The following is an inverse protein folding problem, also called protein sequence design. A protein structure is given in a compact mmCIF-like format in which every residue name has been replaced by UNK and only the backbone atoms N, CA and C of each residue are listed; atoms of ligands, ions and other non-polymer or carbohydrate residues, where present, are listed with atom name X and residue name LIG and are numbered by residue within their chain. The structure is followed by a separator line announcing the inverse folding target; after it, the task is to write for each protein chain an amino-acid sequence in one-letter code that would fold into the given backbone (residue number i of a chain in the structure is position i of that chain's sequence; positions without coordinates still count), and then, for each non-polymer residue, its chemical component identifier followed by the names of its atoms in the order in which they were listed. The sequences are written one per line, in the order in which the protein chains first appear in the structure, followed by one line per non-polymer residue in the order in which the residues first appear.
data_IF_335391448261
#
_entry.id   IF_335391448261
#
_cell.length_a   1.000
_cell.length_b   1.000
_cell.length_c   1.000
_cell.angle_alpha   90.00
_cell.angle_beta   90.00
_cell.angle_gamma   90.00
#
_symmetry.space_group_name_H-M   'P 1'
#
loop_
_entity.id
_entity.type
_entity.pdbx_description
1 polymer ?
#
# COMPACT_ATOMS: atom_id res chain seq x y z
N UNK A 1 67.67 9.38 -47.83
CA UNK A 1 67.06 11.03 -47.68
C UNK A 1 65.87 10.68 -47.39
N UNK A 2 65.04 11.23 -46.28
CA UNK A 2 65.53 11.96 -45.50
C UNK A 2 64.26 11.58 -43.93
N UNK A 3 64.94 11.58 -42.92
CA UNK A 3 64.51 11.34 -41.54
C UNK A 3 63.15 12.10 -41.76
N UNK A 4 61.78 12.24 -40.91
CA UNK A 4 60.70 12.76 -40.05
C UNK A 4 60.43 11.95 -38.74
N UNK A 5 60.45 12.66 -37.44
CA UNK A 5 60.26 11.87 -36.20
C UNK A 5 59.15 12.37 -35.98
N UNK A 6 58.10 11.80 -34.35
CA UNK A 6 56.69 11.66 -34.24
C UNK A 6 56.25 13.46 -33.94
N UNK A 7 54.84 13.45 -33.83
CA UNK A 7 54.84 13.58 -32.08
C UNK A 7 53.11 13.22 -31.62
N UNK A 8 52.22 13.47 -30.51
CA UNK A 8 52.72 12.79 -29.18
C UNK A 8 51.39 12.06 -29.50
N UNK A 9 51.32 11.13 -28.58
CA UNK A 9 50.41 10.19 -27.66
C UNK A 9 49.73 11.41 -26.77
N UNK A 10 48.35 12.05 -26.85
CA UNK A 10 47.61 12.46 -26.54
C UNK A 10 46.83 11.46 -25.56
N UNK A 11 47.21 11.36 -24.24
CA UNK A 11 46.62 10.88 -23.24
C UNK A 11 45.86 11.31 -22.33
N UNK A 12 44.20 11.67 -22.80
CA UNK A 12 43.27 12.24 -22.28
C UNK A 12 42.67 11.54 -20.37
N UNK A 13 43.83 11.67 -19.25
CA UNK A 13 43.31 11.55 -18.13
C UNK A 13 42.59 12.90 -17.55
N UNK A 14 41.16 12.94 -17.62
CA UNK A 14 40.02 13.57 -17.31
C UNK A 14 39.15 12.96 -16.04
N UNK A 15 38.99 13.57 -15.02
CA UNK A 15 38.31 12.84 -14.14
C UNK A 15 36.90 14.11 -14.18
N UNK A 16 35.61 13.48 -14.67
CA UNK A 16 34.64 14.22 -15.21
C UNK A 16 33.33 13.96 -14.66
N UNK A 17 33.59 13.23 -12.88
CA UNK A 17 32.43 12.22 -12.25
C UNK A 17 31.41 12.91 -11.22
N UNK A 18 31.74 14.48 -11.60
CA UNK A 18 31.43 15.01 -10.44
C UNK A 18 30.36 16.41 -10.73
N UNK A 19 30.09 16.52 -12.11
CA UNK A 19 29.14 17.69 -12.34
C UNK A 19 27.64 17.37 -12.53
N UNK A 20 26.94 15.99 -12.59
CA UNK A 20 26.42 15.41 -12.05
C UNK A 20 25.07 15.73 -10.85
N UNK A 21 26.49 15.53 -9.70
CA UNK A 21 25.65 15.39 -8.64
C UNK A 21 24.84 16.84 -7.19
N UNK A 22 25.59 17.98 -7.63
CA UNK A 22 25.11 19.46 -7.37
C UNK A 22 24.05 19.59 -7.49
N UNK A 23 23.12 19.56 -8.63
CA UNK A 23 21.78 19.76 -9.30
C UNK A 23 20.84 18.72 -8.61
N UNK A 24 21.17 17.77 -7.47
CA UNK A 24 19.92 17.26 -6.97
C UNK A 24 19.48 18.15 -5.24
N UNK A 25 20.10 18.26 -5.40
CA UNK A 25 20.10 19.37 -3.50
C UNK A 25 19.08 20.64 -3.35
N UNK A 26 18.44 21.10 -4.89
CA UNK A 26 17.05 21.89 -4.70
C UNK A 26 15.40 22.12 -5.25
N UNK A 27 15.64 20.48 -5.00
CA UNK A 27 14.50 20.26 -5.10
C UNK A 27 13.70 19.78 -4.48
N UNK A 28 14.35 19.22 -2.91
CA UNK A 28 14.20 18.47 -1.83
C UNK A 28 12.79 18.71 -0.95
N UNK A 29 12.35 19.99 -0.92
CA UNK A 29 11.54 20.23 0.31
C UNK A 29 9.91 19.93 -0.24
N UNK A 30 9.65 19.63 -1.41
CA UNK A 30 8.10 19.82 -1.42
C UNK A 30 7.81 18.30 -2.30
N UNK A 31 8.48 17.51 -2.48
CA UNK A 31 8.16 16.14 -3.03
C UNK A 31 6.49 15.25 -1.72
N UNK A 32 5.92 16.72 -1.51
CA UNK A 32 4.46 16.18 -2.13
C UNK A 32 3.70 14.95 -1.06
N UNK A 33 2.90 15.61 -0.75
CA UNK A 33 1.99 14.66 0.09
C UNK A 33 1.27 13.65 -0.68
N UNK A 34 1.15 14.21 -2.01
CA UNK A 34 0.70 13.61 -3.20
C UNK A 34 1.35 12.06 -3.45
N UNK A 35 2.79 12.39 -3.39
CA UNK A 35 3.74 10.85 -3.31
C UNK A 35 3.88 9.95 -2.34
N UNK A 36 3.47 10.83 -1.24
CA UNK A 36 3.52 9.77 -0.63
C UNK A 36 2.00 8.82 -0.60
N UNK A 37 0.87 9.47 -0.45
CA UNK A 37 -0.59 9.34 -0.97
C UNK A 37 -0.78 7.88 -2.23
N UNK A 38 0.11 8.49 -2.94
CA UNK A 38 0.23 6.98 -3.98
C UNK A 38 0.97 5.96 -3.79
N UNK A 39 2.15 5.73 -2.75
CA UNK A 39 2.54 4.87 -2.31
C UNK A 39 2.04 4.24 -1.13
N UNK A 40 1.07 4.70 -0.69
CA UNK A 40 0.31 4.36 0.95
C UNK A 40 -0.76 3.31 0.10
N UNK A 41 -1.42 4.25 -1.14
CA UNK A 41 -2.44 3.61 -2.15
C UNK A 41 -2.47 2.22 -2.49
N UNK A 42 -0.70 2.03 -3.19
CA UNK A 42 -0.32 1.44 -3.71
C UNK A 42 -0.01 0.10 -3.08
N UNK A 43 0.45 0.38 -1.60
CA UNK A 43 0.80 -0.60 -0.57
C UNK A 43 -0.45 -1.20 -0.35
N UNK A 44 -1.24 -0.42 0.10
CA UNK A 44 -3.05 -0.86 0.08
C UNK A 44 -3.63 -1.86 -0.67
N UNK A 45 -3.37 -1.61 -2.26
CA UNK A 45 -3.63 -2.60 -3.40
C UNK A 45 -2.89 -3.61 -3.04
N UNK A 46 -1.70 -3.51 -2.87
CA UNK A 46 -1.12 -4.76 -2.88
C UNK A 46 -1.78 -5.75 -1.44
N UNK A 47 -1.83 -5.19 -0.62
CA UNK A 47 -1.81 -5.79 0.63
C UNK A 47 -3.90 -6.50 0.53
N UNK A 48 -4.54 -6.11 -0.01
CA UNK A 48 -5.90 -6.37 0.25
C UNK A 48 -6.16 -7.31 -1.00
N UNK A 49 -4.87 -7.42 -2.35
CA UNK A 49 -5.13 -8.32 -3.25
C UNK A 49 -4.41 -9.91 -2.57
N UNK A 50 -2.93 -9.24 -2.02
CA UNK A 50 -2.47 -10.38 -1.26
C UNK A 50 -3.90 -11.19 -0.28
N UNK A 51 -4.26 -10.39 0.57
CA UNK A 51 -5.31 -10.83 1.27
C UNK A 51 -6.39 -11.32 0.69
N UNK A 52 -7.09 -11.22 -0.53
CA UNK A 52 -7.83 -11.76 -1.45
C UNK A 52 -7.07 -13.54 -1.84
N UNK A 53 -5.75 -13.49 -2.18
CA UNK A 53 -5.36 -14.38 -2.11
C UNK A 53 -5.37 -15.45 -1.52
N UNK A 54 -4.74 -14.77 -0.05
CA UNK A 54 -4.61 -15.59 0.82
C UNK A 54 -6.07 -16.63 1.16
N UNK A 55 -7.24 -15.82 1.13
CA UNK A 55 -8.91 -15.95 1.58
C UNK A 55 -9.35 -16.59 0.10
N UNK A 56 -8.91 -16.94 -0.90
CA UNK A 56 -9.38 -17.78 -1.99
C UNK A 56 -8.67 -19.36 -1.86
N UNK A 57 -6.92 -19.29 -1.39
CA UNK A 57 -6.59 -20.28 -1.08
C UNK A 57 -6.93 -21.03 -0.07
N UNK A 58 -8.06 -20.55 0.98
CA UNK A 58 -8.95 -21.03 2.22
C UNK A 58 -10.60 -21.54 1.84
N UNK A 59 -10.23 -21.39 0.27
CA UNK A 59 -12.04 -21.60 -0.12
C UNK A 59 -12.97 -20.42 0.35
N UNK A 60 -12.18 -19.13 0.94
CA UNK A 60 -13.10 -18.37 1.10
C UNK A 60 -13.23 -17.06 -0.12
N UNK A 61 -14.82 -17.04 -0.30
CA UNK A 61 -15.46 -16.16 -1.95
C UNK A 61 -16.03 -15.31 -0.94
N UNK A 62 -15.83 -13.66 -1.19
CA UNK A 62 -16.84 -12.20 -0.76
C UNK A 62 -17.87 -12.43 -2.09
N UNK A 63 -18.14 -13.16 -2.90
CA UNK A 63 -18.08 -12.84 -4.36
C UNK A 63 -17.81 -11.46 -4.94
N UNK A 64 -18.75 -10.53 -5.89
CA UNK A 64 -18.12 -9.68 -6.58
C UNK A 64 -17.44 -8.66 -6.02
N UNK A 65 -16.32 -8.25 -6.16
CA UNK A 65 -15.45 -7.08 -6.02
C UNK A 65 -16.44 -5.73 -6.72
N UNK A 66 -17.03 -4.76 -5.83
CA UNK A 66 -17.52 -3.88 -6.32
C UNK A 66 -16.93 -2.43 -5.70
N UNK A 67 -15.84 -2.28 -5.17
CA UNK A 67 -14.33 -1.27 -5.63
C UNK A 67 -13.15 -1.78 -5.66
N UNK A 68 -12.34 -0.96 -6.06
CA UNK A 68 -11.01 -1.07 -6.03
C UNK A 68 -10.26 -1.42 -5.09
N UNK A 69 -9.63 0.28 -4.52
CA UNK A 69 -9.51 0.17 -3.50
C UNK A 69 -9.68 1.75 -2.92
N UNK A 70 -10.67 2.21 -1.86
CA UNK A 70 -11.57 3.39 -1.67
C UNK A 70 -10.99 3.91 0.01
N UNK A 71 -10.07 5.04 0.26
CA UNK A 71 -10.04 5.45 1.62
C UNK A 71 -11.28 5.39 2.67
N UNK A 72 -10.90 5.15 3.91
CA UNK A 72 -11.90 5.13 5.07
C UNK A 72 -11.60 5.21 6.64
N UNK A 73 -11.34 6.30 7.24
CA UNK A 73 -11.04 6.46 8.54
C UNK A 73 -9.70 6.54 8.66
N UNK A 74 -7.88 7.06 7.96
CA UNK A 74 -7.06 7.06 7.95
C UNK A 74 -6.37 5.49 7.87
N UNK A 75 -7.00 4.49 6.97
CA UNK A 75 -6.74 3.54 6.01
C UNK A 75 -7.87 3.47 4.71
N UNK A 76 -7.83 2.30 4.04
CA UNK A 76 -8.57 1.91 2.81
C UNK A 76 -9.10 0.72 2.86
N UNK A 77 -10.33 0.53 2.29
CA UNK A 77 -10.93 -0.77 1.91
C UNK A 77 -11.47 -1.01 0.34
N UNK A 78 -11.39 -2.31 0.56
CA UNK A 78 -11.88 -2.49 -0.25
C UNK A 78 -13.63 -3.43 -0.53
N UNK A 79 -14.54 -2.62 -1.13
CA UNK A 79 -15.79 -3.85 -0.72
C UNK A 79 -16.38 -5.08 -1.91
N UNK A 80 -16.84 -6.03 -1.08
CA UNK A 80 -17.47 -7.19 -1.68
C UNK A 80 -18.64 -7.31 -1.95
N UNK A 81 -19.18 -7.64 -2.46
CA UNK A 81 -20.92 -8.07 -2.47
C UNK A 81 -21.36 -9.16 -1.50
N UNK A 82 -20.43 -9.82 -0.56
CA UNK A 82 -20.51 -10.65 0.66
C UNK A 82 -19.83 -10.33 1.78
N UNK A 83 -19.01 -8.92 1.59
CA UNK A 83 -18.06 -8.94 2.73
C UNK A 83 -17.00 -7.48 2.16
N UNK A 84 -16.64 -6.45 3.47
CA UNK A 84 -15.86 -5.64 3.16
C UNK A 84 -14.02 -6.01 3.60
N UNK A 85 -12.83 -5.59 3.17
CA UNK A 85 -11.64 -6.15 3.58
C UNK A 85 -11.35 -4.52 3.69
N UNK A 86 -10.66 -4.23 4.58
CA UNK A 86 -9.73 -3.09 5.73
C UNK A 86 -8.31 -3.26 5.18
N UNK A 87 -7.60 -2.00 5.08
CA UNK A 87 -6.06 -2.14 5.83
C UNK A 87 -5.96 -0.67 6.29
N UNK A 88 -4.87 -0.76 6.66
CA UNK A 88 -3.96 0.48 7.31
C UNK A 88 -2.65 0.08 7.35
N UNK A 89 -1.91 0.94 7.60
CA UNK A 89 -0.51 0.78 7.84
C UNK A 89 -0.21 -0.18 9.48
N UNK A 90 -1.27 0.36 10.05
CA UNK A 90 -1.05 -0.09 11.26
C UNK A 90 -1.65 -1.45 11.89
N UNK A 91 -2.57 -1.70 11.76
CA UNK A 91 -4.03 -3.22 11.42
C UNK A 91 -3.34 -4.29 11.21
N UNK A 92 -3.00 -3.96 9.26
CA UNK A 92 -3.06 -4.65 8.35
C UNK A 92 -4.39 -5.01 7.74
N UNK A 93 -4.32 -5.57 6.79
CA UNK A 93 -5.47 -6.18 5.61
C UNK A 93 -6.72 -7.35 6.84
N UNK A 94 -7.79 -6.27 6.90
CA UNK A 94 -8.74 -7.64 7.55
C UNK A 94 -9.88 -7.68 7.10
N UNK A 95 -10.45 -9.08 7.17
CA UNK A 95 -12.40 -8.43 6.81
C UNK A 95 -13.27 -8.46 7.87
N UNK A 96 -14.06 -8.55 7.49
CA UNK A 96 -15.75 -7.88 8.15
C UNK A 96 -16.48 -8.63 7.35
N UNK A 97 -17.81 -9.67 7.69
CA UNK A 97 -18.82 -10.48 6.63
C UNK A 97 -20.07 -10.45 7.40
N UNK A 98 -21.14 -10.41 6.23
CA UNK A 98 -22.40 -10.67 7.32
C UNK A 98 -22.63 -10.13 8.32
N UNK A 99 -23.54 -10.42 9.13
CA UNK A 99 -24.25 -9.81 10.62
C UNK A 99 -23.14 -9.20 11.16
N UNK A 100 -22.31 -9.04 11.02
CA UNK A 100 -21.10 -8.32 12.00
C UNK A 100 -20.61 -7.05 11.02
N UNK A 101 -20.51 -6.96 9.94
CA UNK A 101 -20.16 -6.34 8.67
C UNK A 101 -21.65 -5.06 8.89
N UNK A 102 -23.19 -5.87 8.74
CA UNK A 102 -24.46 -5.44 8.63
C UNK A 102 -24.28 -4.29 10.29
N UNK A 103 -23.47 -5.03 11.26
CA UNK A 103 -23.92 -4.31 12.48
C UNK A 103 -23.14 -3.49 12.50
N UNK A 104 -21.49 -3.00 12.29
CA UNK A 104 -20.52 -2.52 12.11
C UNK A 104 -21.19 -1.07 11.08
N UNK A 105 -21.39 -1.27 9.98
CA UNK A 105 -21.81 -0.03 9.01
C UNK A 105 -22.59 0.37 9.82
N UNK A 106 -23.62 0.05 10.61
CA UNK A 106 -24.97 0.91 11.24
C UNK A 106 -24.45 1.60 12.83
N UNK A 107 -23.42 0.89 13.23
CA UNK A 107 -22.97 1.50 14.05
C UNK A 107 -21.32 2.77 13.71
N UNK A 108 -21.38 3.19 12.50
CA UNK A 108 -20.59 4.07 12.08
C UNK A 108 -19.43 3.73 11.30
N UNK A 109 -19.33 2.66 11.24
CA UNK A 109 -18.18 1.65 10.33
C UNK A 109 -17.11 2.05 10.75
N UNK A 110 -15.96 2.28 9.95
CA UNK A 110 -14.59 3.05 10.54
C UNK A 110 -15.08 4.22 11.14
N UNK A 111 -15.48 4.95 11.21
CA UNK A 111 -15.04 6.46 11.94
C UNK A 111 -15.95 5.89 13.43
N UNK A 112 -17.05 4.81 13.61
CA UNK A 112 -17.19 4.96 14.76
C UNK A 112 -16.79 3.83 15.76
N UNK A 113 -16.47 2.64 15.49
CA UNK A 113 -15.67 1.54 15.99
C UNK A 113 -13.94 1.30 15.77
N UNK A 114 -13.45 2.04 14.54
CA UNK A 114 -12.47 2.08 13.83
C UNK A 114 -12.35 0.48 12.96
N UNK A 115 -11.06 0.93 12.30
CA UNK A 115 -10.58 -0.46 11.86
C UNK A 115 -10.77 -1.44 12.24
N UNK A 116 -10.96 -2.83 11.58
CA UNK A 116 -10.56 -4.26 12.26
C UNK A 116 -9.39 -4.59 12.66
N UNK A 117 -8.71 -5.04 13.82
CA UNK A 117 -7.40 -5.49 13.98
C UNK A 117 -7.36 -7.14 14.11
N UNK A 118 -8.28 -7.72 13.50
CA UNK A 118 -8.75 -9.17 13.56
C UNK A 118 -9.50 -9.42 12.28
N UNK A 119 -8.96 -10.96 11.55
CA UNK A 119 -10.23 -11.42 10.72
C UNK A 119 -11.22 -12.28 11.32
N UNK A 120 -12.23 -12.68 11.02
CA UNK A 120 -13.02 -12.95 12.23
C UNK A 120 -12.93 -14.24 12.65
N UNK A 121 -12.68 -13.84 13.71
CA UNK A 121 -12.62 -15.27 15.07
C UNK A 121 -13.66 -15.78 15.45
N UNK A 122 -13.61 -17.75 15.53
CA UNK A 122 -14.46 -18.65 16.38
C UNK A 122 -14.00 -18.14 17.60
N UNK A 123 -15.61 -18.50 17.93
CA UNK A 123 -15.70 -17.90 19.44
C UNK A 123 -17.14 -18.86 19.69
N UNK A 124 -17.01 -20.06 21.03
CA UNK A 124 -18.09 -21.41 21.04
C UNK A 124 -19.32 -20.43 20.77
N UNK A 125 -19.94 -21.34 19.55
CA UNK A 125 -20.98 -20.64 19.14
C UNK A 125 -21.45 -19.31 18.06
N UNK A 126 -20.12 -18.56 18.00
CA UNK A 126 -20.60 -17.47 17.40
C UNK A 126 -19.21 -17.11 17.05
N UNK A 127 -19.03 -15.81 15.83
CA UNK A 127 -17.99 -14.66 15.51
C UNK A 127 -17.48 -13.79 15.93
N UNK A 128 -16.31 -13.71 15.59
CA UNK A 128 -16.34 -12.14 16.00
C UNK A 128 -14.93 -11.38 15.10
N UNK A 129 -15.40 -9.57 15.64
CA UNK A 129 -13.82 -9.19 14.77
C UNK A 129 -13.49 -7.90 16.34
N UNK A 130 -12.37 -7.81 16.42
CA UNK A 130 -11.70 -6.98 17.07
C UNK A 130 -11.35 -5.56 16.46
N UNK A 131 -11.36 -4.23 16.96
CA UNK A 131 -11.50 -3.11 16.02
C UNK A 131 -10.74 -2.39 16.77
N UNK A 132 -9.45 -1.53 16.26
CA UNK A 132 -8.90 -0.36 16.61
C UNK A 132 -9.42 0.77 16.67
N UNK A 133 -9.90 0.76 18.37
CA UNK A 133 -10.82 2.12 19.08
C UNK A 133 -10.77 3.05 18.11
N UNK A 134 -11.79 4.08 17.78
CA UNK A 134 -11.93 5.06 16.83
C UNK A 134 -11.88 6.34 18.18
#
# INVERSE_FOLDING_TARGET
MTRCAPPPAVRFAGRLTSLVLVLALLVGGLASTAQAQVSEREQARSALDAKESQLAAQGISFGARLSDVDPVNGGWQRRYAGGHVYWSAATGAHFILGAILGRYLALGGASGLGLPTTDELAVAGARKNEFARA
#
